data_IF_908108733540
#
_entry.id   IF_908108733540
#
_cell.length_a   1.000
_cell.length_b   1.000
_cell.length_c   1.000
_cell.angle_alpha   90.00
_cell.angle_beta   90.00
_cell.angle_gamma   90.00
#
_symmetry.space_group_name_H-M   'P 1'
#
loop_
_entity.id
_entity.type
_entity.pdbx_description
1 polymer ?
#
# COMPACT_ATOMS: atom_id res chain seq x y z
N UNK A 1 32.94 42.36 -2.26
CA UNK A 1 32.12 42.90 -3.11
C UNK A 1 31.52 44.70 -3.33
N UNK A 2 30.85 45.33 -3.98
CA UNK A 2 30.44 46.66 -3.64
C UNK A 2 28.44 46.42 -3.55
N UNK A 3 28.03 46.81 -2.35
CA UNK A 3 26.79 46.19 -2.35
C UNK A 3 25.49 46.53 -3.27
N UNK A 4 25.94 47.51 -4.66
CA UNK A 4 25.55 47.59 -5.96
C UNK A 4 25.43 46.76 -6.69
N UNK A 5 26.69 46.09 -7.29
CA UNK A 5 27.39 44.90 -8.01
C UNK A 5 26.56 43.45 -7.08
N UNK A 6 26.10 43.63 -5.76
CA UNK A 6 25.76 42.33 -5.16
C UNK A 6 24.41 42.38 -5.28
N UNK A 7 23.66 43.51 -5.14
CA UNK A 7 21.97 43.48 -5.81
C UNK A 7 22.03 43.46 -7.20
N UNK A 8 22.92 43.60 -8.37
CA UNK A 8 22.80 43.44 -9.38
C UNK A 8 23.19 41.88 -9.74
N UNK A 9 23.96 41.63 -9.01
CA UNK A 9 24.03 39.93 -9.32
C UNK A 9 22.47 39.16 -9.05
N UNK A 10 21.93 39.54 -8.12
CA UNK A 10 20.80 38.93 -7.58
C UNK A 10 19.34 39.06 -8.52
N UNK A 11 19.60 40.26 -8.82
CA UNK A 11 18.54 40.67 -9.99
C UNK A 11 18.65 39.83 -11.46
N UNK A 12 20.33 39.60 -11.97
CA UNK A 12 19.97 38.22 -13.03
C UNK A 12 19.82 36.68 -12.08
N UNK A 13 20.15 36.67 -10.91
CA UNK A 13 19.38 35.40 -10.83
C UNK A 13 17.95 34.80 -10.24
N UNK A 14 17.73 36.50 -10.31
CA UNK A 14 16.24 35.96 -10.03
C UNK A 14 15.55 35.80 -11.47
N UNK A 15 15.55 36.86 -12.26
CA UNK A 15 14.94 36.66 -13.68
C UNK A 15 16.05 35.32 -13.80
N UNK A 16 16.95 34.60 -13.83
CA UNK A 16 17.41 33.34 -14.10
C UNK A 16 16.70 32.09 -13.67
N UNK A 17 15.84 32.48 -12.57
CA UNK A 17 15.45 31.22 -11.77
C UNK A 17 14.00 31.62 -11.70
N UNK A 18 13.32 32.64 -12.71
CA UNK A 18 12.10 32.11 -12.97
C UNK A 18 12.05 31.30 -14.53
N UNK A 19 12.97 31.65 -15.33
CA UNK A 19 13.01 30.43 -16.50
C UNK A 19 13.04 29.66 -16.03
N UNK A 20 13.95 28.51 -15.17
CA UNK A 20 14.03 27.20 -14.77
C UNK A 20 12.68 26.98 -13.93
N UNK A 21 12.24 27.85 -13.07
CA UNK A 21 10.69 27.69 -12.90
C UNK A 21 9.56 28.07 -13.23
N UNK A 22 9.02 28.37 -14.52
CA UNK A 22 8.74 28.01 -15.72
C UNK A 22 9.00 26.63 -16.33
N UNK A 23 10.26 26.26 -16.60
CA UNK A 23 10.15 25.14 -17.48
C UNK A 23 10.29 23.83 -16.11
N UNK A 24 10.18 24.21 -14.91
CA UNK A 24 9.55 23.06 -14.00
C UNK A 24 8.27 22.91 -13.71
N UNK A 25 7.20 24.39 -13.63
CA UNK A 25 6.01 24.20 -13.15
C UNK A 25 5.56 23.53 -14.69
N UNK A 26 6.23 23.85 -15.97
CA UNK A 26 5.33 23.09 -17.17
C UNK A 26 5.62 21.58 -17.16
N UNK A 27 6.55 21.27 -16.53
CA UNK A 27 7.23 19.51 -16.53
C UNK A 27 5.87 18.98 -15.67
N UNK A 28 5.46 19.59 -14.21
CA UNK A 28 5.05 18.75 -13.62
C UNK A 28 3.47 19.15 -13.71
N UNK A 29 3.26 20.41 -14.38
CA UNK A 29 1.61 20.28 -14.78
C UNK A 29 1.34 19.39 -16.01
N UNK A 30 2.34 19.06 -16.39
CA UNK A 30 1.73 18.06 -17.10
C UNK A 30 2.22 16.57 -17.24
N UNK A 31 2.59 15.85 -15.92
CA UNK A 31 3.61 15.40 -15.56
C UNK A 31 3.33 13.95 -15.97
N UNK A 32 2.47 13.13 -16.24
CA UNK A 32 2.35 12.14 -17.17
C UNK A 32 2.84 12.39 -18.37
N UNK A 33 2.72 13.38 -19.18
CA UNK A 33 3.35 13.35 -20.81
C UNK A 33 4.61 13.64 -20.99
N UNK A 34 5.23 13.98 -19.69
CA UNK A 34 6.79 14.44 -19.45
C UNK A 34 7.47 13.14 -19.00
N UNK A 35 6.46 12.65 -18.30
CA UNK A 35 7.59 11.17 -17.85
C UNK A 35 7.70 10.20 -18.76
N UNK A 36 6.42 10.44 -19.88
CA UNK A 36 6.31 9.48 -20.98
C UNK A 36 7.43 9.96 -22.11
N UNK A 37 7.74 11.30 -22.09
CA UNK A 37 8.75 12.04 -23.22
C UNK A 37 10.06 11.99 -22.31
N UNK A 38 10.68 11.00 -22.79
CA UNK A 38 12.25 11.32 -21.87
C UNK A 38 13.11 12.46 -22.07
N UNK A 39 13.32 13.48 -23.23
CA UNK A 39 13.10 14.47 -23.53
C UNK A 39 12.60 15.82 -22.39
N UNK A 40 11.50 15.40 -22.32
CA UNK A 40 10.81 16.69 -21.32
C UNK A 40 11.54 16.52 -20.28
N UNK A 41 11.33 15.32 -19.40
CA UNK A 41 11.67 14.82 -18.61
C UNK A 41 13.43 15.56 -18.23
N UNK A 42 14.22 15.26 -19.06
CA UNK A 42 15.64 15.85 -19.11
C UNK A 42 15.96 17.46 -18.80
N UNK A 43 14.86 18.25 -19.76
CA UNK A 43 14.55 19.10 -19.88
C UNK A 43 14.36 19.78 -18.36
N UNK A 44 13.22 18.99 -17.37
CA UNK A 44 13.46 19.88 -16.47
C UNK A 44 14.04 19.47 -15.10
N UNK A 45 14.77 18.37 -15.64
CA UNK A 45 15.69 17.74 -14.50
C UNK A 45 17.07 18.39 -15.01
N UNK A 46 17.49 18.80 -15.60
CA UNK A 46 18.45 19.93 -16.33
C UNK A 46 18.20 21.73 -15.64
N UNK A 47 16.87 21.99 -15.78
CA UNK A 47 16.46 22.95 -15.29
C UNK A 47 16.78 23.06 -13.65
N UNK A 48 16.20 21.86 -12.91
CA UNK A 48 16.08 21.69 -11.53
C UNK A 48 18.01 22.20 -11.66
N UNK A 49 18.34 21.06 -12.03
CA UNK A 49 20.07 20.72 -11.75
C UNK A 49 20.97 22.20 -11.82
N UNK A 50 20.51 22.79 -13.19
CA UNK A 50 20.70 24.57 -13.25
C UNK A 50 20.35 25.39 -12.33
N UNK A 51 19.39 25.33 -11.63
CA UNK A 51 18.77 26.32 -10.50
C UNK A 51 19.20 26.11 -8.95
N UNK A 52 19.89 24.77 -8.83
CA UNK A 52 20.70 24.29 -7.66
C UNK A 52 21.70 24.90 -8.04
N UNK A 53 22.78 24.90 -9.13
CA UNK A 53 24.09 25.21 -8.86
C UNK A 53 23.71 26.82 -8.57
N UNK A 54 23.14 27.24 -9.38
CA UNK A 54 23.08 29.09 -9.18
C UNK A 54 22.52 29.07 -7.25
N UNK A 55 21.54 28.49 -7.06
CA UNK A 55 21.31 28.60 -5.58
C UNK A 55 22.01 28.61 -4.75
N UNK A 56 23.24 26.72 -5.00
CA UNK A 56 24.25 27.51 -4.46
C UNK A 56 25.60 28.06 -4.53
N UNK A 57 25.69 28.70 -5.80
CA UNK A 57 26.90 29.68 -6.19
C UNK A 57 26.95 31.39 -5.10
N UNK A 58 25.31 31.39 -5.12
CA UNK A 58 24.78 32.27 -4.07
C UNK A 58 25.04 32.53 -2.39
N UNK A 59 25.08 30.74 -1.94
CA UNK A 59 25.28 30.82 -0.39
C UNK A 59 23.60 30.56 -0.33
N UNK A 60 22.81 29.96 -0.89
CA UNK A 60 21.34 29.67 -0.53
C UNK A 60 21.13 28.23 -0.15
N UNK A 61 21.66 28.00 0.72
CA UNK A 61 21.65 26.74 1.49
C UNK A 61 20.45 25.78 1.58
N UNK A 62 19.46 26.62 2.11
CA UNK A 62 18.07 26.01 2.24
C UNK A 62 17.21 25.55 0.80
N UNK A 63 17.60 26.59 0.15
CA UNK A 63 17.13 26.64 -1.46
C UNK A 63 17.69 25.09 -2.32
N UNK A 64 19.30 25.17 -1.78
CA UNK A 64 20.04 24.14 -2.81
C UNK A 64 19.70 22.83 -2.10
N UNK A 65 19.24 22.80 -0.72
CA UNK A 65 18.82 21.55 0.14
C UNK A 65 17.33 21.04 -0.56
N UNK A 66 16.41 21.59 -0.49
CA UNK A 66 15.38 21.18 -1.50
C UNK A 66 15.32 20.73 -2.78
N UNK A 67 16.34 22.01 -3.74
CA UNK A 67 16.50 21.42 -4.79
C UNK A 67 16.93 19.90 -5.23
N UNK A 68 18.18 19.93 -4.06
CA UNK A 68 18.96 18.46 -4.27
C UNK A 68 17.98 17.40 -4.01
N UNK A 69 16.63 17.79 -2.99
CA UNK A 69 16.31 16.32 -2.39
C UNK A 69 14.95 16.75 -3.88
N UNK A 70 14.39 17.65 -4.91
CA UNK A 70 13.66 17.06 -6.02
C UNK A 70 13.95 16.56 -6.87
N UNK A 71 15.67 16.98 -7.17
CA UNK A 71 16.40 16.58 -8.07
C UNK A 71 16.57 14.63 -7.95
N UNK A 72 16.45 14.18 -6.54
CA UNK A 72 16.60 12.94 -6.23
C UNK A 72 15.02 12.18 -6.37
N UNK A 73 13.73 13.05 -6.24
CA UNK A 73 12.93 12.58 -6.68
C UNK A 73 12.57 12.34 -7.88
N UNK A 74 12.99 13.56 -8.82
CA UNK A 74 12.45 13.42 -10.17
C UNK A 74 13.92 12.42 -10.99
N UNK A 75 14.76 12.20 -10.24
CA UNK A 75 14.87 10.32 -10.67
C UNK A 75 14.59 9.25 -10.68
N UNK A 76 13.32 9.26 -9.91
CA UNK A 76 12.62 8.29 -10.00
C UNK A 76 11.37 8.41 -10.46
N UNK A 77 11.55 8.86 -11.62
CA UNK A 77 10.34 9.35 -12.91
C UNK A 77 11.25 8.93 -14.00
N UNK A 78 12.63 8.39 -13.47
CA UNK A 78 13.17 7.58 -14.97
C UNK A 78 12.36 6.33 -15.05
N UNK A 79 11.84 4.99 -14.02
CA UNK A 79 10.87 4.17 -13.81
C UNK A 79 9.67 4.73 -14.90
N UNK A 80 9.32 3.75 -15.04
CA UNK A 80 7.75 3.58 -15.72
C UNK A 80 6.86 3.62 -14.80
N UNK A 81 6.19 5.24 -14.30
CA UNK A 81 5.30 5.43 -13.61
C UNK A 81 3.80 6.01 -14.19
N UNK A 82 2.81 5.42 -13.96
CA UNK A 82 1.35 6.17 -14.24
C UNK A 82 1.41 7.41 -13.16
N UNK A 83 1.53 8.51 -13.16
CA UNK A 83 1.61 9.55 -12.57
C UNK A 83 -0.05 9.92 -12.51
N UNK A 84 -0.56 9.82 -11.16
CA UNK A 84 -1.87 10.36 -10.37
C UNK A 84 -2.12 11.32 -10.26
N UNK A 85 -2.83 12.19 -9.76
CA UNK A 85 -3.37 13.69 -9.43
C UNK A 85 -2.48 13.71 -7.76
N UNK A 86 -2.60 12.61 -6.57
CA UNK A 86 -1.53 13.49 -5.47
C UNK A 86 0.28 13.20 -5.81
N UNK A 87 0.43 12.39 -6.59
CA UNK A 87 1.80 12.82 -7.03
C UNK A 87 2.19 14.28 -8.00
N UNK A 88 1.12 14.26 -8.48
CA UNK A 88 1.82 15.69 -9.49
C UNK A 88 1.09 16.85 -8.55
N UNK A 89 -0.10 16.58 -7.31
CA UNK A 89 -0.16 17.83 -6.06
C UNK A 89 1.15 18.02 -5.19
N UNK A 90 1.90 17.17 -5.11
CA UNK A 90 3.15 16.88 -4.03
C UNK A 90 4.06 17.03 -4.84
N UNK A 91 4.65 17.16 -5.92
CA UNK A 91 5.63 17.80 -6.91
C UNK A 91 5.18 19.33 -6.99
N UNK A 92 4.28 19.95 -7.02
CA UNK A 92 2.85 21.11 -7.63
C UNK A 92 3.53 21.89 -5.70
N UNK A 93 3.28 21.39 -4.62
CA UNK A 93 3.43 21.98 -3.64
C UNK A 93 5.46 22.39 -3.16
N UNK A 94 6.18 21.42 -3.75
CA UNK A 94 7.31 21.53 -3.51
C UNK A 94 8.18 23.25 -4.53
N UNK A 95 7.48 23.07 -6.22
CA UNK A 95 7.30 24.35 -6.77
C UNK A 95 6.89 25.58 -6.08
N UNK A 96 5.74 25.14 -5.49
CA UNK A 96 5.28 26.53 -4.67
C UNK A 96 5.92 27.51 -3.82
N UNK A 97 6.81 26.39 -2.88
CA UNK A 97 7.73 26.58 -1.69
C UNK A 97 9.22 27.36 -2.24
N UNK A 98 9.82 26.74 -3.61
CA UNK A 98 10.62 27.37 -4.59
C UNK A 98 10.28 28.89 -4.92
N UNK A 99 9.46 28.88 -5.49
CA UNK A 99 8.75 29.75 -6.34
C UNK A 99 8.70 31.45 -5.09
N UNK A 100 7.98 30.76 -3.85
CA UNK A 100 8.10 31.74 -2.77
C UNK A 100 9.24 32.12 -1.89
N UNK A 101 10.34 31.09 -1.85
CA UNK A 101 11.56 31.54 -1.77
C UNK A 101 12.01 32.35 -2.63
N UNK A 102 11.92 32.70 -4.34
CA UNK A 102 12.48 33.40 -5.18
C UNK A 102 11.18 34.55 -4.75
N UNK A 103 10.76 34.38 -4.79
CA UNK A 103 9.81 35.78 -4.64
C UNK A 103 10.44 36.74 -3.23
N UNK A 104 10.76 36.23 -2.67
CA UNK A 104 11.21 36.46 -0.74
C UNK A 104 12.61 37.36 -1.26
N UNK A 105 13.49 36.96 -2.25
CA UNK A 105 14.89 37.60 -2.54
C UNK A 105 14.65 38.75 -3.14
N UNK A 106 13.60 38.88 -3.81
CA UNK A 106 13.03 40.19 -4.35
C UNK A 106 12.58 41.31 -3.65
N UNK A 107 11.97 40.91 -2.38
CA UNK A 107 11.95 41.77 -1.06
C UNK A 107 12.32 42.40 -0.61
N UNK A 108 12.87 43.73 -0.60
CA UNK A 108 13.88 44.71 0.46
C UNK A 108 14.23 44.32 1.48
N UNK A 109 13.52 43.52 2.25
CA UNK A 109 13.67 42.35 3.37
C UNK A 109 14.46 41.71 3.14
N UNK A 110 14.76 41.03 2.18
CA UNK A 110 15.41 39.62 1.46
C UNK A 110 14.98 38.27 2.34
N UNK A 111 15.73 37.46 2.41
CA UNK A 111 15.59 36.32 3.13
C UNK A 111 16.10 36.68 4.67
N UNK A 112 15.45 36.71 5.52
CA UNK A 112 15.52 36.38 7.15
C UNK A 112 15.62 34.88 7.20
N UNK A 113 16.08 34.29 8.56
CA UNK A 113 16.18 32.69 9.37
C UNK A 113 14.78 32.99 9.45
N UNK A 114 13.86 33.82 10.10
CA UNK A 114 12.54 33.24 10.36
C UNK A 114 11.83 33.09 9.02
N UNK A 115 11.73 33.84 8.06
CA UNK A 115 11.03 33.78 6.61
C UNK A 115 11.41 32.33 6.36
N UNK A 116 12.68 32.00 6.59
CA UNK A 116 12.90 30.93 5.53
C UNK A 116 12.18 29.52 6.26
N UNK A 117 12.77 29.81 7.50
CA UNK A 117 11.79 28.70 8.62
C UNK A 117 10.14 28.73 8.19
N UNK A 118 9.36 29.62 8.32
CA UNK A 118 8.28 29.52 8.14
C UNK A 118 7.77 28.92 6.61
N UNK A 119 8.44 29.45 5.64
CA UNK A 119 8.56 28.97 4.18
C UNK A 119 8.29 27.73 4.23
N UNK A 120 9.70 27.04 4.84
CA UNK A 120 10.19 25.39 4.84
C UNK A 120 9.13 24.44 5.83
N UNK A 121 8.13 25.14 6.54
CA UNK A 121 7.96 24.80 7.74
C UNK A 121 7.60 23.30 7.71
N UNK A 122 6.89 23.13 6.25
CA UNK A 122 6.16 21.73 5.96
C UNK A 122 6.86 20.66 4.37
N UNK A 123 8.20 21.27 4.19
CA UNK A 123 8.72 20.83 3.07
C UNK A 123 9.31 19.58 3.43
N UNK A 124 10.13 19.01 4.59
CA UNK A 124 10.20 17.90 5.07
C UNK A 124 8.97 16.82 5.18
N UNK A 125 8.41 17.16 5.44
CA UNK A 125 6.54 16.28 5.74
C UNK A 125 6.40 16.04 3.87
N UNK A 126 6.23 17.16 3.15
CA UNK A 126 6.16 16.81 1.80
C UNK A 126 6.96 16.05 1.41
N UNK A 127 8.26 16.01 1.30
CA UNK A 127 8.85 15.31 0.83
C UNK A 127 8.76 13.64 0.97
N UNK A 128 8.78 13.59 2.84
CA UNK A 128 8.53 12.29 3.21
C UNK A 128 7.21 11.50 2.26
N UNK A 129 6.39 12.49 2.00
CA UNK A 129 5.20 11.94 1.66
C UNK A 129 5.34 11.11 0.06
N UNK A 130 5.55 12.28 -0.64
CA UNK A 130 6.49 12.74 -2.25
C UNK A 130 6.99 11.29 -2.03
N UNK A 131 7.56 10.98 -1.56
CA UNK A 131 9.08 9.69 -1.49
C UNK A 131 8.24 8.51 -1.69
N UNK A 132 7.48 8.30 -0.67
CA UNK A 132 6.38 7.12 -0.33
C UNK A 132 5.78 6.85 -1.05
N UNK A 133 5.23 7.75 -1.96
CA UNK A 133 4.15 8.02 -2.83
C UNK A 133 5.27 7.07 -4.43
N UNK A 134 6.25 7.47 -4.55
CA UNK A 134 6.92 7.52 -5.71
C UNK A 134 7.26 5.97 -5.51
N UNK A 135 8.16 5.57 -4.25
CA UNK A 135 8.28 3.94 -4.31
C UNK A 135 7.12 2.93 -4.53
N UNK A 136 6.04 3.28 -3.94
CA UNK A 136 4.51 2.93 -3.94
C UNK A 136 4.04 2.73 -5.95
N UNK A 137 4.48 3.79 -6.35
CA UNK A 137 4.19 3.73 -8.11
C UNK A 137 5.32 3.20 -8.92
N UNK A 138 6.06 2.81 -8.19
CA UNK A 138 7.59 2.41 -8.79
C UNK A 138 7.04 0.58 -8.76
N UNK A 139 6.76 0.53 -7.63
CA UNK A 139 6.67 -1.06 -6.88
C UNK A 139 5.03 -1.64 -7.95
N UNK A 140 4.04 -0.54 -7.95
CA UNK A 140 3.03 -0.93 -8.78
C UNK A 140 3.61 -1.06 -10.05
N UNK A 141 3.93 -0.14 -10.77
CA UNK A 141 3.98 -0.59 -12.29
C UNK A 141 4.89 -1.81 -12.67
N UNK A 142 6.03 -2.05 -11.77
CA UNK A 142 6.91 -3.43 -11.79
C UNK A 142 5.97 -4.44 -11.89
N UNK A 143 5.17 -4.56 -10.67
CA UNK A 143 3.95 -5.28 -10.56
C UNK A 143 3.02 -5.31 -11.79
N UNK A 144 2.52 -4.40 -12.82
CA UNK A 144 1.72 -4.27 -13.50
C UNK A 144 2.69 -5.21 -14.79
N UNK A 145 3.57 -5.18 -14.57
CA UNK A 145 4.93 -5.54 -15.74
C UNK A 145 5.48 -7.48 -15.46
N UNK A 146 5.29 -7.61 -14.33
CA UNK A 146 5.27 -9.15 -13.87
C UNK A 146 3.88 -9.74 -14.16
N UNK A 147 2.56 -8.91 -13.91
CA UNK A 147 1.26 -9.37 -14.09
C UNK A 147 0.91 -10.12 -15.65
N UNK A 148 1.37 -9.01 -16.40
CA UNK A 148 1.23 -8.81 -17.83
C UNK A 148 2.05 -9.85 -18.53
N UNK A 149 3.24 -10.28 -17.76
CA UNK A 149 4.29 -11.39 -18.45
C UNK A 149 3.46 -12.59 -17.69
N UNK A 150 2.42 -12.55 -17.02
CA UNK A 150 2.28 -14.41 -16.95
C UNK A 150 1.11 -14.90 -17.19
N UNK A 151 0.36 -13.83 -17.93
CA UNK A 151 -1.26 -14.33 -18.75
C UNK A 151 -0.84 -14.86 -19.93
N UNK A 152 0.33 -15.55 -20.67
CA UNK A 152 0.52 -15.85 -21.91
C UNK A 152 0.17 -17.34 -21.81
N UNK A 153 0.56 -18.11 -20.70
CA UNK A 153 0.04 -19.69 -21.13
C UNK A 153 -0.06 -19.94 -20.10
N UNK A 154 -0.26 -19.79 -19.01
CA UNK A 154 -1.01 -20.58 -17.19
C UNK A 154 -2.07 -20.83 -17.19
N UNK A 155 -2.49 -21.86 -17.66
CA UNK A 155 -4.16 -22.50 -16.68
C UNK A 155 -3.34 -22.67 -15.27
N UNK A 156 -4.13 -21.52 -14.38
CA UNK A 156 -4.00 -22.36 -13.14
C UNK A 156 -4.61 -23.39 -12.41
N UNK A 157 -3.75 -24.52 -12.14
CA UNK A 157 -3.86 -25.69 -11.33
C UNK A 157 -3.21 -25.81 -9.99
N UNK A 158 -3.97 -25.31 -9.18
CA UNK A 158 -3.29 -25.64 -7.70
C UNK A 158 -4.42 -26.03 -6.71
N UNK A 159 -3.68 -26.75 -5.75
CA UNK A 159 -4.57 -27.61 -4.86
C UNK A 159 -5.39 -26.80 -3.96
N UNK A 160 -5.56 -25.89 -3.95
CA UNK A 160 -6.55 -25.11 -3.32
C UNK A 160 -7.79 -24.27 -3.75
N UNK A 161 -9.29 -24.82 -3.84
CA UNK A 161 -10.62 -24.27 -4.31
C UNK A 161 -10.55 -23.01 -3.33
N UNK A 162 -9.79 -22.41 -2.59
CA UNK A 162 -9.97 -20.71 -2.00
C UNK A 162 -11.39 -19.78 -2.41
N UNK A 163 -12.60 -19.68 -2.21
CA UNK A 163 -12.70 -18.73 -2.63
C UNK A 163 -12.17 -17.28 -1.41
N UNK A 164 -12.31 -16.39 -1.96
CA UNK A 164 -11.99 -15.22 -1.17
C UNK A 164 -13.25 -14.25 -1.13
N UNK A 165 -14.12 -14.01 -0.94
CA UNK A 165 -15.25 -12.72 -0.39
C UNK A 165 -14.99 -11.29 -0.02
N UNK A 166 -14.19 -10.73 -0.57
CA UNK A 166 -14.31 -9.55 -0.42
C UNK A 166 -15.14 -8.47 0.02
N UNK A 167 -15.23 -7.82 1.28
CA UNK A 167 -16.16 -7.26 1.63
C UNK A 167 -16.14 -6.23 2.57
N UNK A 168 -16.73 -4.64 1.81
CA UNK A 168 -16.86 -3.70 2.76
C UNK A 168 -18.03 -2.80 2.26
N UNK A 169 -18.36 -1.95 3.51
CA UNK A 169 -19.69 -0.82 2.91
C UNK A 169 -19.10 0.07 2.16
N UNK A 170 -18.16 0.35 2.31
CA UNK A 170 -17.43 1.67 1.54
C UNK A 170 -16.80 1.29 0.19
N UNK A 171 -17.90 1.81 -0.44
CA UNK A 171 -17.83 1.45 -1.93
C UNK A 171 -16.53 1.59 -2.96
N UNK A 172 -15.82 2.91 -2.17
CA UNK A 172 -14.31 3.32 -2.81
C UNK A 172 -13.45 2.03 -2.90
N UNK A 173 -13.47 1.25 -1.35
CA UNK A 173 -12.56 0.18 -0.79
C UNK A 173 -12.67 -1.24 -2.14
N UNK A 174 -14.34 -1.20 -2.20
CA UNK A 174 -14.56 -2.95 -3.42
C UNK A 174 -14.03 -2.31 -4.68
N UNK A 175 -13.84 -0.71 -4.97
CA UNK A 175 -13.29 -0.68 -6.06
C UNK A 175 -11.91 -0.68 -6.59
N UNK A 176 -11.71 -0.19 -5.28
CA UNK A 176 -10.00 -0.47 -5.00
C UNK A 176 -9.27 -2.28 -4.76
N UNK A 177 -10.16 -3.12 -4.15
CA UNK A 177 -10.48 -4.04 -4.09
C UNK A 177 -10.57 -4.92 -5.90
N UNK A 178 -11.39 -4.61 -6.59
CA UNK A 178 -11.51 -4.63 -8.47
C UNK A 178 -10.37 -4.51 -9.15
N UNK A 179 -9.68 -3.19 -8.70
CA UNK A 179 -8.35 -2.94 -9.15
C UNK A 179 -7.24 -4.03 -9.36
N UNK A 180 -6.88 -3.76 -7.65
CA UNK A 180 -5.70 -4.73 -6.97
C UNK A 180 -5.93 -5.99 -7.55
N UNK A 181 -7.22 -6.88 -7.87
CA UNK A 181 -7.33 -8.59 -7.85
C UNK A 181 -7.53 -8.81 -8.87
N UNK A 182 -7.78 -7.44 -9.93
CA UNK A 182 -7.95 -8.15 -11.56
C UNK A 182 -6.88 -9.04 -11.91
N UNK A 183 -7.81 -9.99 -12.07
CA UNK A 183 -6.60 -11.00 -13.09
C UNK A 183 -6.55 -12.32 -12.06
N UNK A 184 -6.50 -12.24 -10.57
CA UNK A 184 -6.01 -13.31 -9.40
C UNK A 184 -7.73 -13.92 -9.58
N UNK A 185 -7.38 -15.24 -9.31
CA UNK A 185 -8.68 -16.32 -9.52
C UNK A 185 -9.76 -16.55 -8.24
N UNK A 186 -10.85 -17.33 -8.05
CA UNK A 186 -11.47 -17.49 -7.34
C UNK A 186 -11.80 -16.10 -6.26
N UNK A 187 -11.86 -14.63 -6.66
CA UNK A 187 -12.52 -13.57 -5.61
C UNK A 187 -13.23 -13.21 -6.32
N UNK A 188 -14.29 -12.60 -5.38
CA UNK A 188 -15.70 -12.23 -5.38
C UNK A 188 -15.90 -11.08 -4.82
N UNK A 189 -15.90 -9.88 -5.25
CA UNK A 189 -15.86 -8.43 -4.22
C UNK A 189 -17.76 -7.88 -4.19
N UNK A 190 -17.69 -8.10 -2.73
CA UNK A 190 -19.29 -7.23 -2.28
C UNK A 190 -19.13 -6.04 -1.70
N UNK A 191 -20.25 -5.21 -2.23
CA UNK A 191 -20.03 -4.04 -1.37
C UNK A 191 -21.54 -4.27 -0.65
N UNK A 192 -20.83 -4.30 0.83
CA UNK A 192 -22.31 -4.93 1.92
C UNK A 192 -21.68 -5.47 3.04
N UNK A 193 -21.97 -6.15 3.79
CA UNK A 193 -21.83 -6.41 4.97
C UNK A 193 -21.79 -7.64 4.94
N UNK A 194 -21.56 -8.53 5.89
CA UNK A 194 -20.87 -10.28 6.11
C UNK A 194 -22.28 -10.54 6.46
N UNK A 195 -23.19 -9.87 6.81
CA UNK A 195 -25.28 -10.44 7.34
C UNK A 195 -25.58 -10.63 6.04
N UNK A 196 -25.57 -9.97 4.62
CA UNK A 196 -25.97 -10.11 3.80
C UNK A 196 -25.06 -11.14 3.02
N UNK A 197 -23.92 -12.02 3.03
CA UNK A 197 -24.02 -12.92 2.83
C UNK A 197 -24.86 -14.15 3.42
N UNK A 198 -25.39 -15.00 2.31
CA UNK A 198 -25.64 -15.95 2.57
C UNK A 198 -25.16 -17.58 2.92
N UNK A 199 -23.82 -17.08 2.44
CA UNK A 199 -23.17 -18.57 3.46
C UNK A 199 -21.09 -18.27 3.06
N UNK A 200 -20.96 -18.54 4.41
CA UNK A 200 -19.32 -18.70 4.34
C UNK A 200 -18.80 -19.60 5.15
N UNK A 201 -17.75 -20.21 4.66
CA UNK A 201 -17.40 -21.14 5.78
C UNK A 201 -16.40 -20.04 7.04
N UNK A 202 -15.70 -19.35 6.53
CA UNK A 202 -14.99 -18.66 7.34
C UNK A 202 -14.90 -17.15 7.41
N UNK A 203 -15.01 -16.03 8.34
CA UNK A 203 -14.72 -14.64 8.22
C UNK A 203 -13.41 -14.27 9.07
N UNK A 204 -13.07 -13.69 8.57
CA UNK A 204 -11.82 -13.30 9.12
C UNK A 204 -12.06 -11.72 10.01
N UNK A 205 -11.69 -11.78 11.05
CA UNK A 205 -11.96 -10.48 11.88
C UNK A 205 -10.58 -9.62 12.41
N UNK A 206 -10.46 -8.59 11.89
CA UNK A 206 -9.35 -7.48 11.91
C UNK A 206 -8.84 -6.79 13.00
N UNK A 207 -8.99 -7.79 13.96
CA UNK A 207 -8.87 -7.42 15.62
C UNK A 207 -7.37 -6.51 15.62
N UNK A 208 -7.54 -5.74 16.66
CA UNK A 208 -7.15 -4.88 17.61
C UNK A 208 -6.46 -5.55 18.36
N UNK A 209 -5.05 -6.11 18.71
CA UNK A 209 -4.55 -7.07 20.06
C UNK A 209 -4.96 -6.64 21.30
N UNK A 210 -5.59 -5.45 21.54
CA UNK A 210 -6.27 -5.10 22.72
C UNK A 210 -7.72 -5.52 22.80
N UNK A 211 -8.46 -5.80 23.89
CA UNK A 211 -9.94 -6.16 23.90
C UNK A 211 -10.45 -4.64 23.89
N UNK A 212 -10.72 -3.95 22.56
CA UNK A 212 -11.76 -2.56 22.96
C UNK A 212 -13.02 -2.45 22.23
N UNK A 213 -14.03 -1.61 23.30
CA UNK A 213 -15.89 -1.73 23.09
C UNK A 213 -16.02 -1.04 21.59
N UNK A 214 -15.04 -1.01 21.34
CA UNK A 214 -15.42 0.06 19.24
C UNK A 214 -14.83 -1.09 18.32
N UNK A 215 -14.48 -1.62 17.89
CA UNK A 215 -14.05 -2.62 16.97
C UNK A 215 -15.37 -3.07 16.15
N UNK A 216 -15.48 -3.43 14.62
CA UNK A 216 -15.90 -4.26 13.61
C UNK A 216 -15.63 -6.00 13.86
N UNK A 217 -14.87 -5.85 15.15
CA UNK A 217 -14.72 -7.75 15.63
C UNK A 217 -16.11 -7.79 16.60
N UNK A 218 -16.39 -6.47 17.26
CA UNK A 218 -17.24 -6.99 17.98
C UNK A 218 -19.13 -6.87 17.12
N UNK A 219 -19.34 -6.63 16.19
CA UNK A 219 -20.25 -6.82 15.71
C UNK A 219 -20.15 -8.37 14.91
N UNK A 220 -19.15 -8.42 14.65
CA UNK A 220 -19.00 -10.34 14.33
C UNK A 220 -19.24 -10.89 15.34
N UNK A 221 -18.26 -11.43 16.45
CA UNK A 221 -18.01 -11.39 17.84
C UNK A 221 -19.88 -11.74 18.20
N UNK A 222 -20.38 -10.58 18.55
CA UNK A 222 -22.17 -10.38 18.62
C UNK A 222 -22.69 -11.43 17.92
N UNK A 223 -22.60 -11.42 16.66
CA UNK A 223 -23.58 -12.13 15.61
C UNK A 223 -23.21 -13.61 15.78
N UNK A 224 -22.17 -14.08 16.38
CA UNK A 224 -22.09 -15.41 16.64
C UNK A 224 -22.42 -15.78 18.29
N UNK A 225 -22.43 -14.81 19.05
CA UNK A 225 -22.36 -14.90 20.30
C UNK A 225 -22.10 -14.69 21.33
N UNK A 226 -21.69 -14.72 22.45
CA UNK A 226 -20.90 -14.60 24.03
C UNK A 226 -20.18 -16.36 24.06
N UNK A 227 -20.33 -16.88 23.61
CA UNK A 227 -20.02 -18.49 24.04
C UNK A 227 -19.27 -18.38 23.11
N UNK A 228 -19.30 -17.91 21.67
CA UNK A 228 -17.77 -17.76 20.84
C UNK A 228 -16.56 -16.80 20.85
N UNK A 229 -17.32 -15.71 21.53
CA UNK A 229 -16.58 -14.17 22.03
C UNK A 229 -15.65 -14.89 23.37
N UNK A 230 -16.10 -16.07 24.61
CA UNK A 230 -15.49 -16.47 25.12
C UNK A 230 -14.74 -17.57 24.87
N UNK A 231 -14.69 -18.43 24.02
CA UNK A 231 -13.88 -19.46 23.43
C UNK A 231 -12.97 -18.68 23.10
N UNK A 232 -13.08 -17.70 22.08
CA UNK A 232 -11.69 -16.87 21.53
C UNK A 232 -10.62 -16.73 22.42
N UNK A 233 -11.81 -15.71 23.55
CA UNK A 233 -10.44 -15.20 24.75
C UNK A 233 -9.73 -16.64 25.51
N UNK A 234 -10.46 -17.34 25.82
CA UNK A 234 -9.74 -18.46 26.23
C UNK A 234 -8.32 -18.84 25.80
N UNK A 235 -8.99 -19.50 24.31
CA UNK A 235 -8.16 -20.18 23.07
C UNK A 235 -6.77 -18.77 23.34
N UNK A 236 -6.84 -17.45 23.34
CA UNK A 236 -5.83 -16.22 23.08
C UNK A 236 -4.55 -16.32 24.23
N UNK A 237 -5.98 -16.74 25.64
CA UNK A 237 -5.45 -16.64 27.00
C UNK A 237 -4.26 -17.75 27.20
N UNK A 238 -4.74 -19.12 26.51
CA UNK A 238 -3.72 -20.22 26.37
C UNK A 238 -2.91 -19.99 25.83
N UNK A 239 -3.13 -19.66 24.26
CA UNK A 239 -2.24 -20.18 22.97
C UNK A 239 -0.90 -18.50 23.06
N UNK A 240 -1.53 -17.64 23.62
CA UNK A 240 -0.78 -16.44 23.49
C UNK A 240 -0.37 -15.09 24.89
N UNK A 241 -0.78 -16.26 25.80
CA UNK A 241 -0.59 -15.15 27.48
C UNK A 241 -2.01 -14.75 27.25
N UNK A 242 -2.42 -14.39 26.24
CA UNK A 242 -3.40 -13.32 26.67
C UNK A 242 -3.32 -11.57 25.29
N UNK A 243 -2.10 -12.05 24.68
CA UNK A 243 -1.52 -11.24 23.56
C UNK A 243 -0.93 -11.75 22.30
N UNK A 244 -2.20 -11.87 21.63
CA UNK A 244 -1.51 -12.44 20.14
C UNK A 244 -1.16 -11.28 19.20
N UNK A 245 -0.05 -11.59 18.99
CA UNK A 245 1.24 -11.30 18.06
C UNK A 245 0.57 -10.87 16.63
N UNK A 246 0.91 -9.92 16.12
CA UNK A 246 0.57 -9.43 14.47
C UNK A 246 1.65 -11.00 13.51
N UNK A 247 1.00 -11.12 12.25
CA UNK A 247 1.08 -12.15 11.63
C UNK A 247 0.94 -13.44 11.92
N UNK A 248 -0.03 -13.63 12.82
CA UNK A 248 -0.45 -15.05 13.51
C UNK A 248 -2.32 -14.79 13.09
N UNK A 249 -2.75 -16.04 12.77
CA UNK A 249 -4.58 -16.39 12.93
C UNK A 249 -4.66 -17.45 13.47
N UNK A 250 -5.45 -17.33 13.97
CA UNK A 250 -6.16 -18.01 15.19
C UNK A 250 -7.86 -18.80 14.95
N UNK A 251 -7.55 -19.66 14.39
CA UNK A 251 -9.46 -20.21 13.59
C UNK A 251 -10.09 -21.02 14.85
N UNK A 252 -11.02 -20.56 15.09
CA UNK A 252 -12.51 -21.04 16.40
C UNK A 252 -13.40 -20.95 15.55
N UNK A 253 -14.43 -22.36 16.00
CA UNK A 253 -15.63 -23.12 15.47
C UNK A 253 -16.46 -21.99 16.06
N UNK A 254 -17.16 -21.60 15.43
CA UNK A 254 -18.83 -20.99 15.78
C UNK A 254 -20.05 -21.42 16.36
N UNK A 255 -19.89 -22.69 16.11
CA UNK A 255 -21.04 -23.88 16.12
C UNK A 255 -22.46 -23.05 15.27
N UNK A 256 -22.17 -22.38 13.68
CA UNK A 256 -23.06 -21.70 13.16
C UNK A 256 -23.00 -22.78 11.99
N UNK A 257 -24.68 -23.14 11.74
CA UNK A 257 -24.58 -24.24 10.55
C UNK A 257 -23.92 -23.44 9.17
N UNK A 258 -23.96 -22.10 8.79
CA UNK A 258 -23.82 -21.42 7.87
C UNK A 258 -22.66 -20.87 7.59
N UNK A 259 -22.04 -20.54 8.41
CA UNK A 259 -20.92 -20.05 9.02
C UNK A 259 -19.86 -20.08 10.01
N UNK A 260 -19.15 -21.79 10.24
CA UNK A 260 -18.50 -22.40 11.13
C UNK A 260 -17.50 -22.37 11.42
N UNK A 261 -16.98 -20.84 10.90
CA UNK A 261 -15.37 -20.69 11.33
C UNK A 261 -15.31 -18.98 11.54
N UNK A 262 -14.53 -18.98 12.37
CA UNK A 262 -14.03 -17.23 12.72
C UNK A 262 -12.06 -17.40 12.43
N UNK A 263 -11.64 -16.61 11.86
CA UNK A 263 -10.35 -16.43 11.81
C UNK A 263 -9.83 -14.98 12.23
N UNK A 264 -9.45 -15.07 13.86
CA UNK A 264 -8.99 -14.20 14.67
C UNK A 264 -7.79 -13.63 14.12
N UNK A 265 -7.56 -12.74 13.27
CA UNK A 265 -6.16 -12.32 13.07
C UNK A 265 -5.89 -10.80 13.19
N UNK A 266 -5.03 -10.48 14.08
CA UNK A 266 -4.23 -9.18 14.53
C UNK A 266 -3.84 -8.23 13.60
N UNK A 267 -4.23 -7.26 13.19
CA UNK A 267 -3.85 -6.08 12.53
C UNK A 267 -2.91 -4.72 12.86
N UNK A 268 -3.62 -4.43 14.57
CA UNK A 268 -3.24 -3.77 15.36
C UNK A 268 -2.83 -4.44 16.79
N UNK A 269 -1.71 -3.26 16.77
CA UNK A 269 -1.00 -3.57 18.32
C UNK A 269 -1.45 -2.74 19.05
N UNK A 270 -1.00 -1.48 18.86
CA UNK A 270 -1.45 0.15 19.13
C UNK A 270 -1.93 0.88 18.14
N UNK A 271 -2.98 2.07 18.61
CA UNK A 271 -3.75 2.86 17.99
C UNK A 271 -2.04 4.01 17.41
N UNK A 272 -1.22 3.56 16.66
CA UNK A 272 -0.08 4.30 16.22
C UNK A 272 -0.22 3.57 14.44
N UNK A 273 0.02 4.92 14.09
CA UNK A 273 -0.03 5.06 12.42
C UNK A 273 0.68 3.83 11.82
N UNK A 274 0.02 2.94 10.74
CA UNK A 274 0.91 1.94 10.03
C UNK A 274 1.28 2.40 8.89
N UNK A 275 0.86 3.99 8.17
CA UNK A 275 1.92 4.07 7.59
C UNK A 275 3.35 3.14 7.02
N UNK A 276 3.99 2.64 6.23
CA UNK A 276 4.88 2.13 5.75
C UNK A 276 5.35 0.77 6.14
N UNK A 277 4.27 -0.03 6.87
CA UNK A 277 4.62 -1.27 7.89
C UNK A 277 3.56 -2.24 6.91
N UNK A 278 3.82 -3.62 7.00
CA UNK A 278 4.02 -4.55 6.07
C UNK A 278 2.40 -5.86 6.61
N UNK A 279 1.47 -4.96 7.68
CA UNK A 279 1.03 -6.03 8.99
C UNK A 279 -0.23 -6.49 8.15
N UNK A 280 -0.94 -5.77 7.14
CA UNK A 280 -1.86 -6.47 6.62
C UNK A 280 -1.26 -7.68 5.60
N UNK A 281 -0.35 -7.48 5.23
CA UNK A 281 0.04 -8.55 3.93
C UNK A 281 0.43 -9.89 5.42
N UNK A 282 1.26 -9.15 6.06
CA UNK A 282 1.18 -10.51 7.44
C UNK A 282 0.25 -11.10 7.91
N UNK A 283 -1.16 -10.38 8.54
CA UNK A 283 -2.34 -10.95 8.18
C UNK A 283 -2.81 -11.70 7.24
N UNK A 284 -2.99 -10.96 6.50
CA UNK A 284 -3.77 -11.97 5.02
C UNK A 284 -2.51 -13.05 5.09
N UNK A 285 -1.62 -13.34 5.14
CA UNK A 285 -0.44 -14.03 5.30
C UNK A 285 -0.79 -15.25 5.69
N UNK A 286 -1.20 -14.89 6.88
CA UNK A 286 -1.05 -15.69 8.59
C UNK A 286 -2.58 -16.81 7.98
N UNK A 287 -3.62 -15.92 8.35
CA UNK A 287 -4.97 -16.38 7.96
C UNK A 287 -4.74 -17.47 6.70
N UNK A 288 -4.31 -17.26 5.46
CA UNK A 288 -4.09 -18.38 4.48
C UNK A 288 -3.29 -19.41 4.88
N UNK A 289 -2.47 -19.13 5.64
CA UNK A 289 -1.51 -20.33 6.32
C UNK A 289 -2.55 -21.04 7.39
N UNK A 290 -3.18 -20.49 8.19
CA UNK A 290 -3.78 -21.28 9.12
C UNK A 290 -5.04 -21.91 8.51
N UNK A 291 -5.61 -21.81 7.67
CA UNK A 291 -6.60 -22.28 6.61
C UNK A 291 -5.96 -23.40 6.04
N UNK A 292 -4.66 -23.01 5.41
CA UNK A 292 -3.94 -24.27 4.52
C UNK A 292 -3.63 -25.60 5.71
N UNK A 293 -2.88 -24.82 6.75
CA UNK A 293 -2.93 -26.04 7.63
C UNK A 293 -4.20 -26.58 8.43
N UNK A 294 -5.41 -25.54 8.68
CA UNK A 294 -6.73 -26.44 9.38
C UNK A 294 -7.31 -27.30 8.02
N UNK A 295 -7.40 -27.10 6.75
CA UNK A 295 -8.01 -28.14 5.89
C UNK A 295 -7.15 -29.25 5.83
N UNK A 296 -5.66 -29.20 5.78
CA UNK A 296 -4.47 -30.40 5.93
C UNK A 296 -4.97 -30.79 6.87
N UNK A 297 -5.21 -30.99 8.24
CA UNK A 297 -5.77 -31.85 9.33
C UNK A 297 -7.13 -32.45 9.31
N UNK A 298 -7.67 -31.59 8.50
CA UNK A 298 -9.43 -32.11 8.47
C UNK A 298 -9.36 -32.82 6.92
N UNK A 299 -8.27 -32.84 6.26
CA UNK A 299 -8.73 -33.42 5.14
C UNK A 299 -9.62 -34.12 4.45
N UNK A 300 -10.08 -35.27 5.63
CA UNK A 300 -11.09 -36.59 5.49
C UNK A 300 -12.20 -36.05 5.78
N UNK A 301 -12.25 -35.05 5.71
CA UNK A 301 -13.81 -34.48 6.51
C UNK A 301 -14.06 -33.14 6.06
N UNK A 302 -14.82 -33.20 4.86
CA UNK A 302 -15.59 -31.98 4.14
C UNK A 302 -16.70 -31.07 4.53
N UNK A 303 -16.89 -31.60 6.02
CA UNK A 303 -17.87 -30.64 6.60
C UNK A 303 -16.79 -29.88 7.10
N UNK A 304 -15.48 -29.74 7.79
CA UNK A 304 -14.52 -29.35 8.59
C UNK A 304 -13.94 -28.28 7.56
N UNK A 305 -13.81 -28.25 6.11
CA UNK A 305 -12.62 -27.48 5.43
C UNK A 305 -13.57 -26.25 4.96
N UNK A 306 -12.57 -25.32 5.02
CA UNK A 306 -12.88 -23.96 4.66
C UNK A 306 -12.13 -23.72 3.53
N UNK A 307 -13.31 -23.30 2.29
CA UNK A 307 -13.44 -23.12 1.02
C UNK A 307 -13.62 -21.52 0.28
N UNK A 308 -14.67 -21.19 1.40
CA UNK A 308 -15.46 -19.89 1.19
C UNK A 308 -14.98 -18.62 2.81
N UNK A 309 -14.27 -17.75 2.38
CA UNK A 309 -13.15 -16.82 3.45
C UNK A 309 -14.11 -15.88 3.03
N UNK A 310 -15.06 -15.11 3.54
CA UNK A 310 -15.49 -13.46 3.93
C UNK A 310 -14.32 -13.26 4.72
N UNK A 311 -13.73 -12.02 3.66
CA UNK A 311 -12.78 -11.25 4.31
C UNK A 311 -13.13 -9.83 4.05
N UNK A 312 -13.36 -9.00 5.23
CA UNK A 312 -13.46 -7.38 5.50
C UNK A 312 -12.19 -6.89 5.23
N UNK A 313 -12.49 -5.58 5.15
CA UNK A 313 -11.19 -4.51 4.45
C UNK A 313 -9.96 -4.63 5.88
N UNK A 314 -8.98 -5.12 6.49
CA UNK A 314 -8.39 -5.79 7.40
C UNK A 314 -7.20 -4.12 7.25
N UNK A 315 -7.56 -3.77 8.47
CA UNK A 315 -7.13 -2.67 8.86
C UNK A 315 -7.72 -1.07 8.62
N UNK A 316 -9.09 -1.41 8.00
CA UNK A 316 -9.73 0.12 7.48
C UNK A 316 -10.37 0.69 8.54
N UNK A 317 -9.82 0.94 9.94
CA UNK A 317 -9.96 1.76 10.75
C UNK A 317 -9.67 3.32 10.35
N UNK A 318 -10.91 3.97 11.51
CA UNK A 318 -10.57 5.25 11.41
C UNK A 318 -9.42 6.15 11.86
N UNK A 319 -8.10 6.50 11.08
CA UNK A 319 -6.93 6.65 12.00
C UNK A 319 -5.58 5.26 11.14
N UNK A 320 -6.24 4.56 10.46
CA UNK A 320 -5.04 3.81 10.14
C UNK A 320 -4.70 3.34 8.22
N UNK A 321 -4.61 2.35 8.05
CA UNK A 321 -3.07 2.43 6.12
C UNK A 321 -4.50 2.95 5.64
N UNK A 322 -3.84 3.63 4.16
CA UNK A 322 -4.34 3.93 3.41
C UNK A 322 -5.10 2.93 2.21
N UNK A 323 -6.39 3.09 2.13
CA UNK A 323 -7.07 1.91 1.28
C UNK A 323 -6.89 1.12 0.10
N UNK A 324 -5.97 2.18 -0.60
CA UNK A 324 -4.98 1.38 -1.54
C UNK A 324 -4.01 0.44 -1.20
N UNK A 325 -3.46 1.03 -0.20
CA UNK A 325 -1.93 -0.19 0.58
C UNK A 325 -2.77 -1.30 1.00
N UNK A 326 -4.13 -1.15 1.97
CA UNK A 326 -4.66 -2.23 2.04
C UNK A 326 -5.27 -3.68 1.13
N UNK A 327 -5.66 -2.96 -0.10
CA UNK A 327 -5.78 -3.73 -0.83
C UNK A 327 -4.30 -4.50 -1.75
N UNK A 328 -3.24 -3.49 -2.04
CA UNK A 328 -2.13 -4.20 -2.11
C UNK A 328 -1.51 -5.21 -1.81
N UNK A 329 -1.49 -4.81 0.03
CA UNK A 329 -0.85 -5.23 1.11
C UNK A 329 -2.08 -7.23 0.64
N UNK A 330 -3.27 -7.00 0.79
CA UNK A 330 -4.08 -8.35 0.31
C UNK A 330 -3.71 -9.23 -0.75
N UNK A 331 -3.67 -8.33 -1.93
CA UNK A 331 -3.62 -8.80 -3.43
C UNK A 331 -2.61 -9.66 -3.20
N UNK A 332 -1.19 -8.82 -2.83
CA UNK A 332 0.11 -9.56 -2.70
C UNK A 332 0.08 -10.34 -1.74
N UNK A 333 -0.37 -10.84 -0.78
CA UNK A 333 -0.25 -11.91 -0.07
C UNK A 333 -1.26 -12.87 -0.35
N UNK A 334 -2.24 -12.92 -1.44
CA UNK A 334 -2.65 -13.96 -1.73
C UNK A 334 -2.29 -14.16 -3.03
N UNK A 335 -1.88 -13.44 -3.69
CA UNK A 335 -0.48 -13.63 -5.32
C UNK A 335 0.44 -14.54 -4.57
N UNK A 336 1.08 -14.23 -4.00
CA UNK A 336 2.09 -14.55 -2.92
C UNK A 336 2.10 -16.59 -2.45
N UNK A 337 1.08 -16.74 -1.81
CA UNK A 337 0.00 -17.91 -1.72
C UNK A 337 -0.12 -18.91 -2.92
N UNK A 338 -0.73 -18.21 -3.67
CA UNK A 338 -1.09 -19.00 -5.04
C UNK A 338 -0.09 -19.37 -5.75
N UNK A 339 0.99 -18.49 -5.96
CA UNK A 339 2.43 -18.85 -6.42
C UNK A 339 3.65 -19.86 -5.50
N UNK A 340 2.76 -19.77 -4.25
CA UNK A 340 3.79 -21.06 -3.27
C UNK A 340 3.28 -21.99 -3.06
N UNK A 341 2.05 -22.39 -4.10
CA UNK A 341 1.37 -23.80 -4.11
C UNK A 341 2.41 -24.78 -4.99
N UNK A 342 2.42 -26.25 -5.02
CA UNK A 342 2.91 -26.98 -5.83
C UNK A 342 1.62 -26.83 -7.30
N UNK A 343 1.64 -27.14 -8.26
CA UNK A 343 0.87 -27.56 -9.07
C UNK A 343 0.25 -28.82 -9.17
N UNK A 344 -0.93 -28.77 -9.57
CA UNK A 344 -1.65 -29.80 -9.39
C UNK A 344 -1.30 -31.12 -10.07
N UNK A 345 -0.89 -32.13 -9.38
CA UNK A 345 -0.41 -33.14 -9.87
C UNK A 345 -1.77 -34.00 -9.81
N UNK A 346 -2.31 -33.88 -11.13
CA UNK A 346 -3.38 -35.07 -11.24
C UNK A 346 -3.15 -36.46 -10.55
N UNK A 347 -4.06 -37.28 -9.90
CA UNK A 347 -3.90 -38.13 -9.11
C UNK A 347 -3.54 -39.21 -9.75
N UNK A 348 -4.42 -39.59 -10.96
CA UNK A 348 -3.74 -40.32 -12.17
C UNK A 348 -2.07 -40.27 -12.10
N UNK A 349 -1.20 -39.57 -11.98
CA UNK A 349 -0.05 -39.63 -11.83
C UNK A 349 0.64 -40.58 -10.68
N UNK A 350 0.13 -40.48 -9.61
CA UNK A 350 0.69 -41.10 -8.94
C UNK A 350 0.46 -42.76 -8.78
N UNK A 351 -0.56 -43.00 -9.39
CA UNK A 351 -0.81 -44.08 -9.60
C UNK A 351 -0.13 -44.87 -10.83
N UNK A 352 -0.12 -44.59 -11.71
CA UNK A 352 1.24 -44.44 -13.17
C UNK A 352 3.01 -44.38 -12.49
N UNK A 353 2.99 -44.12 -11.83
CA UNK A 353 4.56 -43.79 -11.35
C UNK A 353 4.70 -44.98 -10.04
N UNK A 354 3.84 -45.64 -9.29
CA UNK A 354 4.10 -46.25 -8.75
C UNK A 354 4.11 -48.03 -8.91
N UNK A 355 3.15 -48.20 -10.07
CA UNK A 355 3.04 -49.29 -10.77
C UNK A 355 4.26 -49.42 -12.03
N UNK A 356 5.05 -48.18 -12.29
CA UNK A 356 6.75 -48.00 -12.74
C UNK A 356 7.46 -48.19 -11.82
N UNK A 357 7.67 -48.59 -10.46
CA UNK A 357 8.26 -48.68 -9.44
C UNK A 357 8.70 -50.01 -9.50
N UNK A 358 7.61 -51.61 -10.04
CA UNK A 358 7.32 -52.65 -9.10
C UNK A 358 7.77 -53.67 -10.69
N UNK A 359 8.41 -52.79 -11.76
CA UNK A 359 9.29 -53.48 -12.85
C UNK A 359 10.49 -53.52 -12.70
#
# INVERSE_FOLDING_TARGET
MKPEEFNRILGYFVEESQEYLNTIYKGLSNLQNTIDDRNELEVMFRATFCLKGTAGMLGFTSMMKILSRLEDCLKLLHYPIIADEPLQLLFLDIYHTLERLIIEIKTYEGLTATKVADITFNIETIFTVLNSHLFFLIDKSNYKTKVTHVDAYQKWGYEIPLKLILLDTKTFLCRTFADYFEGLPNIEIVNGTFEDLPFFDCIVTAASALPSANSIDRAILRFFGEDVEKLLQNRIQEEYLGDQPIGTSLIVETNHPLHPFIAHTPTLRMQVSMAGNDHVYQGLWATLLAIRQHNRLYCNCLQKQINTVALPGLGNSPGSVPVDEVARQMSMAYQNFLFSLPPFQNSYQREFQSLLTIT
#
